data_IF_455028203311
#
_entry.id   IF_455028203311
#
_cell.length_a   1.000
_cell.length_b   1.000
_cell.length_c   1.000
_cell.angle_alpha   90.00
_cell.angle_beta   90.00
_cell.angle_gamma   90.00
#
_symmetry.space_group_name_H-M   'P 1'
#
loop_
_entity.id
_entity.type
_entity.pdbx_description
1 polymer ?
#
# COMPACT_ATOMS: atom_id res chain seq x y z
N UNK A 1 -4.26 3.03 -16.88
CA UNK A 1 -4.81 3.34 -15.32
C UNK A 1 -5.86 2.29 -14.84
N UNK A 2 -6.30 1.68 -15.56
CA UNK A 2 -7.91 1.04 -14.96
C UNK A 2 -7.03 -0.23 -13.76
N UNK A 3 -5.88 -0.80 -14.00
CA UNK A 3 -5.72 -1.67 -12.82
C UNK A 3 -5.34 -0.62 -11.55
N UNK A 4 -4.64 0.38 -11.44
CA UNK A 4 -4.71 1.54 -10.22
C UNK A 4 -5.92 2.10 -9.95
N UNK A 5 -7.22 2.08 -10.33
CA UNK A 5 -8.58 2.26 -9.99
C UNK A 5 -8.65 0.88 -9.02
N UNK A 6 -8.85 -0.04 -9.52
CA UNK A 6 -8.82 -0.88 -9.43
C UNK A 6 -8.40 -1.73 -8.06
N UNK A 7 -7.27 -1.22 -7.89
CA UNK A 7 -6.34 -1.35 -7.00
C UNK A 7 -7.10 -0.04 -5.58
N UNK A 8 -7.00 1.09 -5.79
CA UNK A 8 -7.60 1.99 -5.37
C UNK A 8 -8.91 2.18 -4.83
N UNK A 9 -9.92 1.11 -5.31
CA UNK A 9 -11.29 0.80 -5.37
C UNK A 9 -11.35 -0.12 -3.94
N UNK A 10 -10.79 -1.20 -4.38
CA UNK A 10 -10.88 -2.47 -3.03
C UNK A 10 -9.95 -2.02 -1.96
N UNK A 11 -8.63 -0.85 -2.01
CA UNK A 11 -8.46 -0.11 -0.94
C UNK A 11 -9.31 0.24 -0.55
N UNK A 12 -10.31 1.35 -0.82
CA UNK A 12 -10.91 2.27 -0.51
C UNK A 12 -12.35 1.46 0.83
N UNK A 13 -12.68 0.24 -0.08
CA UNK A 13 -13.74 -0.75 0.83
C UNK A 13 -12.68 -1.59 1.94
N UNK A 14 -11.84 -1.56 2.16
CA UNK A 14 -10.59 -1.83 3.42
C UNK A 14 -10.58 -1.20 3.80
N UNK A 15 -10.43 0.60 3.56
CA UNK A 15 -10.25 1.41 4.62
C UNK A 15 -11.24 1.99 5.50
N UNK A 16 -12.75 1.73 4.23
CA UNK A 16 -14.39 2.13 5.51
C UNK A 16 -14.59 0.76 6.08
N UNK A 17 -14.08 -0.67 5.79
CA UNK A 17 -14.05 -1.39 7.15
C UNK A 17 -13.31 -1.30 8.28
N UNK A 18 -12.18 -0.62 8.36
CA UNK A 18 -11.24 -0.36 9.61
C UNK A 18 -11.24 0.83 9.86
N UNK A 19 -12.36 1.82 8.83
CA UNK A 19 -12.72 3.61 9.27
C UNK A 19 -11.45 3.89 9.18
N UNK A 20 -10.11 3.57 8.69
CA UNK A 20 -9.08 4.60 8.31
C UNK A 20 -8.98 4.68 6.71
N UNK A 21 -7.47 5.64 6.24
CA UNK A 21 -7.39 6.22 4.90
C UNK A 21 -6.98 5.02 4.15
N UNK A 22 -7.42 5.60 2.75
CA UNK A 22 -6.69 4.40 1.80
C UNK A 22 -4.90 4.31 1.83
N UNK A 23 -4.32 5.46 2.14
CA UNK A 23 -2.81 5.20 2.34
C UNK A 23 -2.20 4.36 4.00
N UNK A 24 -3.34 4.55 4.91
CA UNK A 24 -3.21 3.29 6.02
C UNK A 24 -3.05 1.83 5.51
N UNK A 25 -4.05 1.59 5.04
CA UNK A 25 -4.14 0.23 4.19
C UNK A 25 -2.78 -0.20 3.48
N UNK A 26 -2.56 1.11 2.54
CA UNK A 26 -1.58 0.50 1.77
C UNK A 26 0.12 0.32 2.44
N UNK A 27 -0.09 1.42 3.63
CA UNK A 27 1.38 1.56 4.60
C UNK A 27 1.14 0.31 5.16
N UNK A 28 -0.20 -0.18 5.65
CA UNK A 28 0.23 -1.71 6.91
C UNK A 28 0.19 -2.62 5.62
N UNK A 29 -0.16 -3.20 4.50
CA UNK A 29 0.00 -3.87 4.01
C UNK A 29 1.64 -4.35 3.50
N UNK A 30 2.35 -3.16 3.29
CA UNK A 30 4.11 -3.19 2.96
C UNK A 30 4.60 -3.59 4.19
N UNK A 31 4.76 -2.93 5.14
CA UNK A 31 5.21 -3.30 6.45
C UNK A 31 4.73 -4.51 6.84
N UNK A 32 3.84 -4.92 6.67
CA UNK A 32 3.64 -6.92 6.78
C UNK A 32 4.18 -7.85 6.10
N UNK A 33 5.13 -7.00 4.97
CA UNK A 33 5.72 -8.00 3.79
C UNK A 33 7.03 -8.55 5.02
N UNK A 34 7.48 -9.67 4.60
CA UNK A 34 8.37 -10.24 5.48
C UNK A 34 10.11 -9.34 5.31
N UNK A 35 10.48 -9.48 4.23
CA UNK A 35 11.64 -8.66 3.81
C UNK A 35 11.23 -6.87 4.77
N UNK A 36 10.08 -6.32 4.62
CA UNK A 36 10.03 -4.53 4.94
C UNK A 36 10.04 -4.63 6.79
N UNK A 37 11.36 -3.96 7.02
CA UNK A 37 11.55 -3.11 8.08
C UNK A 37 10.88 -2.16 8.52
N UNK A 38 10.44 -1.13 7.73
CA UNK A 38 9.67 0.33 7.72
C UNK A 38 9.22 0.94 6.85
N UNK A 39 8.60 2.15 6.64
CA UNK A 39 7.92 2.43 5.64
C UNK A 39 8.29 3.72 5.76
N UNK A 40 8.77 4.86 4.84
CA UNK A 40 9.05 6.51 5.19
C UNK A 40 7.99 6.91 4.19
N UNK A 41 7.36 7.75 4.88
CA UNK A 41 5.77 8.53 4.26
C UNK A 41 6.25 9.97 4.78
N UNK A 42 6.41 10.52 3.18
CA UNK A 42 6.80 12.15 3.04
C UNK A 42 5.13 12.97 3.60
N UNK A 43 5.46 13.76 4.07
CA UNK A 43 4.32 15.01 4.32
C UNK A 43 4.76 16.42 3.88
N UNK A 44 4.02 17.18 3.73
CA UNK A 44 4.15 18.36 3.22
C UNK A 44 3.09 19.81 4.12
N UNK A 45 4.46 19.73 5.66
CA UNK A 45 3.45 20.44 6.94
C UNK A 45 3.08 22.08 6.08
N UNK A 46 2.31 22.26 6.73
CA UNK A 46 1.72 24.32 6.76
C UNK A 46 0.77 23.49 5.73
N UNK A 47 0.56 22.40 4.75
CA UNK A 47 -0.27 22.78 3.48
C UNK A 47 -1.49 21.48 4.06
N UNK A 48 -1.30 20.55 4.24
CA UNK A 48 -1.63 19.49 5.14
C UNK A 48 -0.96 18.73 6.10
N UNK A 49 -1.78 18.48 7.28
CA UNK A 49 -1.36 17.96 8.42
C UNK A 49 -1.67 16.22 8.33
N UNK A 50 -1.15 15.40 7.97
CA UNK A 50 -1.62 14.04 7.97
C UNK A 50 -0.86 12.79 9.09
N UNK A 51 -0.02 13.60 9.83
CA UNK A 51 0.81 13.00 10.32
C UNK A 51 0.22 12.30 11.79
N UNK A 52 -1.03 12.71 12.29
CA UNK A 52 -1.97 11.86 13.18
C UNK A 52 -2.65 10.71 12.01
N UNK A 53 -3.08 11.14 11.13
CA UNK A 53 -3.68 9.58 10.08
C UNK A 53 -2.38 8.65 9.90
N UNK A 54 -1.64 9.39 9.50
CA UNK A 54 -0.18 8.28 9.62
C UNK A 54 -0.06 6.77 10.52
N UNK A 55 0.03 8.00 11.84
CA UNK A 55 -0.12 7.36 12.84
C UNK A 55 -0.52 5.74 13.02
N UNK A 56 -1.89 5.86 12.61
CA UNK A 56 -3.00 4.71 12.83
C UNK A 56 -2.64 3.60 12.03
N UNK A 57 -1.74 3.84 11.29
CA UNK A 57 -1.13 2.29 10.58
C UNK A 57 -0.96 1.33 11.59
N UNK A 58 -0.82 1.54 12.66
CA UNK A 58 -0.25 0.77 14.19
C UNK A 58 -1.95 0.38 14.82
N UNK A 59 -2.90 0.53 14.49
CA UNK A 59 -3.67 0.94 15.26
C UNK A 59 -5.15 0.27 14.63
N UNK A 60 -4.46 -0.60 14.02
CA UNK A 60 -5.78 -1.72 12.95
C UNK A 60 -4.35 -2.74 12.23
N UNK A 61 -4.87 -3.99 11.95
CA UNK A 61 -4.07 -5.44 11.62
C UNK A 61 -5.23 -5.69 10.26
N UNK A 62 -4.66 -6.12 8.98
CA UNK A 62 -5.40 -6.72 7.79
C UNK A 62 -5.70 -7.97 8.14
N UNK A 63 -7.26 -8.54 7.91
CA UNK A 63 -7.40 -9.84 7.85
C UNK A 63 -6.94 -10.70 6.39
N UNK A 64 -7.53 -11.94 6.67
CA UNK A 64 -6.91 -12.85 5.26
C UNK A 64 -7.51 -12.24 4.27
N UNK A 65 -9.22 -11.76 4.42
CA UNK A 65 -10.21 -11.41 3.49
C UNK A 65 -9.74 -10.25 2.91
N UNK A 66 -8.92 -8.99 3.71
CA UNK A 66 -8.12 -7.77 2.87
C UNK A 66 -6.99 -8.41 2.24
N UNK A 67 -5.93 -9.00 3.07
CA UNK A 67 -5.21 -9.59 2.01
C UNK A 67 -5.28 -10.29 0.58
N UNK A 68 -6.37 -11.15 0.68
CA UNK A 68 -6.79 -12.12 -0.33
C UNK A 68 -7.87 -10.88 -1.14
N UNK A 69 -7.64 -10.13 -0.99
CA UNK A 69 -8.81 -8.80 -2.15
C UNK A 69 -7.55 -7.89 -2.44
N UNK A 70 -6.68 -7.58 -2.11
CA UNK A 70 -5.78 -7.01 -2.42
C UNK A 70 -4.71 -7.75 -3.63
N UNK A 71 -4.01 -9.09 -3.26
CA UNK A 71 -3.43 -9.44 -3.80
C UNK A 71 -3.99 -10.50 -5.26
N UNK A 72 -5.68 -10.40 -5.20
CA UNK A 72 -5.86 -10.34 -6.19
C UNK A 72 -6.44 -9.21 -7.35
N UNK A 73 -6.24 -8.11 -7.05
CA UNK A 73 -5.59 -6.97 -7.73
C UNK A 73 -4.39 -7.00 -7.97
N UNK A 74 -3.40 -7.13 -7.25
CA UNK A 74 -1.64 -7.24 -7.38
C UNK A 74 -1.12 -8.34 -8.43
N UNK A 75 -1.82 -9.91 -8.40
CA UNK A 75 -1.83 -10.48 -9.29
C UNK A 75 -1.65 -9.88 -11.17
N UNK A 76 -2.78 -9.01 -11.25
CA UNK A 76 -2.96 -8.69 -12.88
C UNK A 76 -2.19 -7.50 -12.78
N UNK A 77 -0.98 -7.26 -12.25
CA UNK A 77 0.59 -6.33 -12.33
C UNK A 77 1.12 -6.91 -13.01
N UNK A 78 2.26 -5.94 -14.18
CA UNK A 78 3.29 -6.35 -14.01
C UNK A 78 4.83 -6.90 -13.27
N UNK A 79 4.95 -8.19 -13.59
CA UNK A 79 6.33 -8.38 -12.70
C UNK A 79 7.81 -7.59 -13.05
N UNK A 80 7.76 -6.82 -12.69
CA UNK A 80 8.74 -5.67 -12.61
C UNK A 80 10.24 -6.47 -12.23
N UNK A 81 10.39 -7.27 -11.47
CA UNK A 81 11.90 -7.52 -11.24
C UNK A 81 11.95 -8.74 -12.65
N UNK A 82 11.07 -9.06 -12.66
CA UNK A 82 11.23 -10.02 -14.40
C UNK A 82 11.27 -9.43 -15.14
N UNK A 83 11.15 -8.24 -15.48
CA UNK A 83 10.53 -7.33 -16.75
C UNK A 83 12.69 -6.66 -16.69
N UNK A 84 12.79 -5.96 -15.90
CA UNK A 84 13.54 -5.19 -16.01
C UNK A 84 14.63 -5.26 -14.80
N UNK A 85 14.71 -6.45 -14.08
CA UNK A 85 15.68 -6.72 -12.74
C UNK A 85 15.83 -6.18 -11.60
N UNK A 86 17.24 -6.42 -10.92
CA UNK A 86 16.75 -5.41 -9.23
C UNK A 86 17.25 -4.09 -9.24
N UNK A 87 16.72 -3.25 -8.40
CA UNK A 87 17.09 -2.12 -8.68
C UNK A 87 18.64 -1.30 -8.92
N UNK A 88 18.74 -0.38 -9.95
CA UNK A 88 19.64 -0.52 -10.83
C UNK A 88 19.85 -0.82 -12.34
N UNK A 89 19.43 -2.10 -12.18
CA UNK A 89 19.25 -2.96 -13.58
C UNK A 89 18.86 -2.40 -14.48
N UNK A 90 17.47 -1.54 -14.43
CA UNK A 90 16.93 -0.86 -15.28
C UNK A 90 17.86 0.37 -16.14
N UNK A 91 19.06 1.03 -15.40
CA UNK A 91 20.34 1.74 -16.56
C UNK A 91 21.27 1.07 -16.97
N UNK A 92 21.18 -0.19 -16.95
CA UNK A 92 22.23 -0.40 -17.86
C UNK A 92 21.63 -0.79 -19.25
#
# INVERSE_FOLDING_TARGET
WDLFQDLLSTLKEIAQKHNVGIANVATRYILEKPAVAGAIIGVRLGIANHRDSNARVFNFGLDKLDYDAIDAVCTKSNNLFDLIGDCGDEYR
#
